data_IF_083988793660
#
_entry.id   IF_083988793660
#
_cell.length_a   1.000
_cell.length_b   1.000
_cell.length_c   1.000
_cell.angle_alpha   90.00
_cell.angle_beta   90.00
_cell.angle_gamma   90.00
#
_symmetry.space_group_name_H-M   'P 1'
#
loop_
_entity.id
_entity.type
_entity.pdbx_description
1 polymer ?
#
# COMPACT_ATOMS: atom_id res chain seq x y z
N UNK A 1 6.81 -21.93 21.31
CA UNK A 1 7.06 -20.91 21.81
C UNK A 1 6.43 -20.57 20.43
N UNK A 2 5.53 -19.90 20.20
CA UNK A 2 4.60 -18.99 19.23
C UNK A 2 5.50 -17.58 19.34
N UNK A 3 6.52 -17.13 18.03
CA UNK A 3 6.68 -15.66 17.86
C UNK A 3 5.27 -15.23 17.08
N UNK A 4 4.90 -14.55 17.59
CA UNK A 4 3.53 -13.95 16.98
C UNK A 4 4.60 -13.07 16.00
N UNK A 5 4.70 -13.62 15.29
CA UNK A 5 4.79 -12.55 13.59
C UNK A 5 4.08 -11.50 13.83
N UNK A 6 3.90 -10.18 15.00
CA UNK A 6 2.63 -9.37 14.68
C UNK A 6 3.44 -8.55 13.59
N UNK A 7 2.73 -8.31 12.71
CA UNK A 7 3.39 -7.72 11.31
C UNK A 7 3.36 -6.00 11.95
N UNK A 8 4.33 -5.76 12.13
CA UNK A 8 4.42 -4.31 12.47
C UNK A 8 4.69 -3.69 10.72
N UNK A 9 3.06 -4.08 10.45
CA UNK A 9 3.63 -3.84 8.75
C UNK A 9 2.40 -2.88 8.88
N UNK A 10 3.06 -1.28 8.63
CA UNK A 10 2.59 -0.26 7.78
C UNK A 10 2.22 -0.47 6.63
N UNK A 11 1.66 -1.96 6.13
CA UNK A 11 1.07 -2.19 4.69
C UNK A 11 -0.18 -2.65 4.75
N UNK A 12 -0.91 -2.21 4.02
CA UNK A 12 -2.20 -2.82 3.72
C UNK A 12 -2.59 -2.95 2.56
N UNK A 13 -3.86 -3.97 2.15
CA UNK A 13 -4.28 -4.25 0.84
C UNK A 13 -5.11 -3.75 0.59
N UNK A 14 -5.80 -3.29 -0.69
CA UNK A 14 -6.42 -2.24 -1.25
C UNK A 14 -6.98 -2.85 -2.59
N UNK A 15 -8.49 -3.16 -2.34
CA UNK A 15 -8.91 -3.60 -3.66
C UNK A 15 -9.45 -2.37 -4.31
N UNK A 16 -8.95 -2.23 -5.93
CA UNK A 16 -9.37 -1.01 -6.59
C UNK A 16 -10.09 -1.58 -7.72
N UNK A 17 -11.39 -1.07 -7.99
CA UNK A 17 -11.98 -1.00 -9.33
C UNK A 17 -11.37 0.01 -10.64
N UNK A 18 -11.66 -0.61 -11.47
CA UNK A 18 -11.73 -1.73 -12.36
C UNK A 18 -10.65 -2.81 -12.60
N UNK A 19 -10.87 -3.88 -12.77
CA UNK A 19 -9.20 -4.63 -12.97
C UNK A 19 -8.04 -4.02 -13.86
N UNK A 20 -8.96 -3.31 -14.53
CA UNK A 20 -7.32 -2.82 -16.08
C UNK A 20 -7.30 -1.07 -15.32
N UNK A 21 -6.52 -1.05 -14.09
CA UNK A 21 -6.35 0.28 -14.35
C UNK A 21 -5.17 0.92 -14.91
N UNK A 22 -5.18 1.86 -15.52
CA UNK A 22 -4.08 2.22 -16.02
C UNK A 22 -3.10 3.76 -15.21
N UNK A 23 -2.06 3.53 -15.76
CA UNK A 23 -0.76 4.11 -15.12
C UNK A 23 -0.69 5.58 -14.41
N UNK A 24 -1.89 6.32 -15.20
CA UNK A 24 -1.87 7.59 -14.96
C UNK A 24 -2.62 7.36 -13.27
N UNK A 25 -3.82 6.41 -13.53
CA UNK A 25 -5.04 6.46 -12.59
C UNK A 25 -4.32 6.03 -11.15
N UNK A 26 -3.56 5.10 -11.24
CA UNK A 26 -2.64 4.33 -10.34
C UNK A 26 -1.97 6.06 -9.75
N UNK A 27 -0.83 6.46 -10.73
CA UNK A 27 -0.25 7.48 -10.35
C UNK A 27 -0.81 8.59 -9.44
N UNK A 28 -1.95 8.61 -10.05
CA UNK A 28 -2.58 10.12 -9.13
C UNK A 28 -3.26 9.10 -7.99
N UNK A 29 -3.44 8.18 -7.69
CA UNK A 29 -4.19 7.48 -6.38
C UNK A 29 -2.85 7.86 -5.45
N UNK A 30 -1.29 7.23 -5.77
CA UNK A 30 -0.37 7.31 -5.40
C UNK A 30 -0.32 8.62 -4.86
N UNK A 31 -0.26 9.43 -5.25
CA UNK A 31 0.34 10.89 -4.98
C UNK A 31 -1.04 11.19 -4.19
N UNK A 32 -1.93 10.96 -4.34
CA UNK A 32 -2.97 11.44 -3.03
C UNK A 32 -2.90 10.83 -1.78
N UNK A 33 -2.22 9.42 -1.96
CA UNK A 33 -1.76 8.50 -0.68
C UNK A 33 -0.75 9.15 -0.18
N UNK A 34 0.08 9.99 -0.65
CA UNK A 34 1.63 10.32 -0.04
C UNK A 34 1.28 11.18 0.44
N UNK A 35 0.39 12.29 -0.20
CA UNK A 35 -0.27 13.31 0.62
C UNK A 35 -1.23 13.60 1.50
N UNK A 36 -2.07 12.26 1.54
CA UNK A 36 -3.14 13.10 2.93
C UNK A 36 -2.73 11.70 3.95
N UNK A 37 -2.06 10.33 3.55
CA UNK A 37 -1.54 9.42 4.99
C UNK A 37 0.26 9.72 5.31
N UNK A 38 0.72 9.45 4.19
CA UNK A 38 2.32 10.14 4.33
C UNK A 38 3.45 9.13 3.42
N UNK A 39 4.36 9.09 3.24
CA UNK A 39 4.99 8.36 2.41
C UNK A 39 4.94 7.32 2.13
N UNK A 40 5.10 7.25 0.95
CA UNK A 40 5.04 5.53 0.78
C UNK A 40 6.12 4.78 0.22
N UNK A 41 6.80 3.58 0.93
CA UNK A 41 7.70 3.34 0.66
C UNK A 41 7.65 2.17 -0.27
N UNK A 42 6.76 1.41 -0.71
CA UNK A 42 6.51 0.71 -2.21
C UNK A 42 4.88 0.63 -2.49
N UNK A 43 4.66 0.45 -3.51
CA UNK A 43 3.40 -0.10 -4.05
C UNK A 43 3.46 -1.03 -4.92
N UNK A 44 2.44 -2.16 -5.00
CA UNK A 44 2.67 -3.23 -6.03
C UNK A 44 1.35 -3.69 -6.07
N UNK A 45 0.81 -3.19 -7.23
CA UNK A 45 -0.51 -3.45 -8.31
C UNK A 45 -0.42 -4.87 -8.95
N UNK A 46 -1.50 -5.73 -8.62
CA UNK A 46 -1.54 -6.81 -9.18
C UNK A 46 -2.66 -7.08 -9.89
N UNK A 47 -2.29 -6.56 -11.97
CA UNK A 47 -3.79 -6.95 -12.36
C UNK A 47 -4.29 -8.58 -12.49
N UNK A 48 -4.88 -9.36 -11.64
CA UNK A 48 -5.91 -10.41 -11.72
C UNK A 48 -6.51 -10.57 -12.93
N UNK A 49 -6.18 -11.28 -14.08
CA UNK A 49 -7.13 -11.34 -15.11
C UNK A 49 -8.70 -11.80 -14.97
N UNK A 50 -8.97 -12.80 -13.95
CA UNK A 50 -10.04 -13.40 -13.64
C UNK A 50 -11.06 -12.67 -12.46
N UNK A 51 -10.64 -11.23 -12.21
CA UNK A 51 -10.87 -10.61 -11.37
C UNK A 51 -11.32 -9.70 -11.90
N UNK A 52 -12.90 -8.57 -11.38
CA UNK A 52 -13.29 -7.54 -11.87
C UNK A 52 -12.32 -6.58 -10.96
N UNK A 53 -11.35 -6.62 -10.23
CA UNK A 53 -10.96 -5.43 -9.65
C UNK A 53 -9.30 -6.25 -9.20
N UNK A 54 -8.34 -5.04 -9.54
CA UNK A 54 -6.92 -4.43 -9.08
C UNK A 54 -6.75 -5.29 -7.51
N UNK A 55 -5.96 -6.01 -7.69
CA UNK A 55 -5.36 -5.99 -5.74
C UNK A 55 -3.70 -5.21 -5.45
N UNK A 56 -3.89 -4.27 -4.82
CA UNK A 56 -2.86 -3.02 -4.16
C UNK A 56 -2.42 -3.70 -3.35
N UNK A 57 -0.72 -3.77 -3.25
CA UNK A 57 -0.51 -3.97 -1.80
C UNK A 57 0.46 -2.49 -1.59
N UNK A 58 0.36 -1.70 -0.05
CA UNK A 58 1.12 -0.73 -0.26
C UNK A 58 1.86 -0.37 1.37
N UNK A 59 2.79 -0.29 1.23
CA UNK A 59 4.28 -0.12 2.29
C UNK A 59 4.23 1.21 2.58
N UNK A 60 4.08 2.45 3.78
CA UNK A 60 3.98 3.36 4.18
C UNK A 60 5.36 3.26 5.00
N UNK A 61 6.38 4.22 4.56
CA UNK A 61 7.47 4.46 5.75
C UNK A 61 6.84 4.44 7.22
N UNK A 62 7.81 3.67 8.30
CA UNK A 62 7.42 4.46 9.43
C UNK A 62 7.90 5.33 9.88
N UNK A 63 6.95 6.14 10.90
CA UNK A 63 7.28 6.93 11.63
C UNK A 63 8.40 6.90 12.51
N UNK A 64 9.54 6.99 12.35
CA UNK A 64 10.81 6.18 13.25
C UNK A 64 10.37 7.12 14.25
N UNK A 65 9.61 7.23 15.25
CA UNK A 65 9.42 7.95 16.84
C UNK A 65 10.55 7.13 17.27
N UNK A 66 11.33 9.14 17.08
CA UNK A 66 12.81 9.17 18.16
C UNK A 66 12.75 8.44 19.29
N UNK A 67 13.90 7.33 19.32
CA UNK A 67 14.04 6.55 20.51
C UNK A 67 14.63 7.77 21.21
N UNK A 68 13.94 8.45 22.74
CA UNK A 68 13.69 9.21 23.97
C UNK A 68 15.42 9.76 23.51
N UNK A 69 15.12 11.57 23.71
CA UNK A 69 16.42 12.26 23.85
C UNK A 69 16.88 12.02 25.01
#
# INVERSE_FOLDING_TARGET
>A
MYHKMQADANQVMVRCYPSSLNLETICKFLDILRTRIGPIRYARFLAEHDRVYTVSFIEFMTKKTPRNA
#
